data_IF_706322853779
#
_entry.id   IF_706322853779
#
_cell.length_a   1.000
_cell.length_b   1.000
_cell.length_c   1.000
_cell.angle_alpha   90.00
_cell.angle_beta   90.00
_cell.angle_gamma   90.00
#
_symmetry.space_group_name_H-M   'P 1'
#
loop_
_entity.id
_entity.type
_entity.pdbx_description
1 polymer ?
#
# COMPACT_ATOMS: atom_id res chain seq x y z
N UNK A 1 24.42 41.44 55.35
CA UNK A 1 24.60 40.08 55.22
C UNK A 1 23.98 39.29 54.02
N UNK A 2 24.81 39.07 52.77
CA UNK A 2 24.25 38.39 51.88
C UNK A 2 24.26 36.92 51.97
N UNK A 3 23.24 36.29 50.99
CA UNK A 3 22.99 34.83 50.98
C UNK A 3 23.78 34.04 50.24
N UNK A 4 23.94 32.95 50.68
CA UNK A 4 25.05 31.70 50.63
C UNK A 4 24.83 31.55 48.85
N UNK A 5 26.02 32.03 47.90
CA UNK A 5 25.75 31.14 46.64
C UNK A 5 25.25 29.71 46.60
N UNK A 6 24.24 29.34 46.01
CA UNK A 6 23.91 28.28 45.73
C UNK A 6 24.48 27.28 44.92
N UNK A 7 25.59 26.47 45.17
CA UNK A 7 26.33 25.73 44.63
C UNK A 7 25.44 25.34 43.22
N UNK A 8 25.32 25.70 41.51
CA UNK A 8 25.09 24.83 40.01
C UNK A 8 25.82 23.39 40.35
N UNK A 9 24.36 22.77 40.69
CA UNK A 9 24.58 21.57 40.46
C UNK A 9 25.10 21.26 38.62
N UNK A 10 25.58 20.35 37.91
CA UNK A 10 26.04 20.04 37.07
C UNK A 10 24.74 19.68 35.88
N UNK A 11 24.25 20.35 34.86
CA UNK A 11 23.84 20.13 34.31
C UNK A 11 23.87 18.78 33.49
N UNK A 12 23.71 17.49 33.62
CA UNK A 12 23.53 16.15 32.74
C UNK A 12 23.97 17.11 30.99
N UNK A 13 24.92 16.73 30.49
CA UNK A 13 24.70 16.65 29.12
C UNK A 13 24.33 15.53 28.42
N UNK A 14 23.27 15.95 27.77
CA UNK A 14 22.51 14.35 26.97
C UNK A 14 23.56 14.89 25.79
N UNK A 15 24.42 13.50 26.13
CA UNK A 15 25.11 13.42 24.82
C UNK A 15 23.88 12.61 23.70
N UNK A 16 24.52 13.18 22.40
CA UNK A 16 24.08 12.59 20.76
C UNK A 16 23.53 11.37 21.28
N UNK A 17 24.50 10.26 21.56
CA UNK A 17 24.57 8.86 22.22
C UNK A 17 23.47 8.52 22.96
N UNK A 18 23.20 9.25 23.73
CA UNK A 18 21.96 9.21 24.63
C UNK A 18 20.59 9.66 23.90
N UNK A 19 20.63 10.70 23.05
CA UNK A 19 19.31 10.66 22.72
C UNK A 19 19.10 10.20 21.47
N UNK A 20 20.01 9.28 20.81
CA UNK A 20 20.07 8.33 19.62
C UNK A 20 19.83 6.35 20.26
N UNK A 21 20.29 6.13 21.62
CA UNK A 21 19.75 5.57 21.92
C UNK A 21 18.56 5.60 22.63
N UNK A 22 17.73 7.10 23.37
CA UNK A 22 16.50 7.13 23.74
C UNK A 22 15.59 7.21 22.30
N UNK A 23 15.76 7.44 21.33
CA UNK A 23 15.20 7.61 20.06
C UNK A 23 15.09 6.34 19.52
N UNK A 24 15.91 5.23 19.31
CA UNK A 24 15.96 3.95 19.44
C UNK A 24 14.95 3.44 20.23
N UNK A 25 15.26 3.71 22.06
CA UNK A 25 14.78 2.90 22.79
C UNK A 25 13.13 3.61 22.63
N UNK A 26 12.94 4.42 22.53
CA UNK A 26 11.37 4.89 22.23
C UNK A 26 10.87 4.31 20.89
N UNK A 27 11.60 4.35 19.96
CA UNK A 27 10.73 3.57 18.72
C UNK A 27 10.74 2.05 18.55
N UNK A 28 11.95 1.19 19.56
CA UNK A 28 11.70 -0.08 20.14
C UNK A 28 10.46 -0.52 21.00
N UNK A 29 10.14 1.14 21.85
CA UNK A 29 9.45 0.63 22.82
C UNK A 29 8.16 0.56 22.14
N UNK A 30 7.61 1.80 21.46
CA UNK A 30 6.71 1.61 20.88
C UNK A 30 6.41 0.84 19.59
N UNK A 31 7.30 0.09 19.55
CA UNK A 31 7.17 -1.03 18.15
C UNK A 31 6.62 -2.07 18.93
N UNK A 32 7.05 -2.75 20.37
CA UNK A 32 7.64 -3.79 21.33
C UNK A 32 5.88 -3.80 22.15
N UNK A 33 5.53 -2.91 22.80
CA UNK A 33 4.33 -2.93 23.16
C UNK A 33 3.21 -3.79 22.88
N UNK A 34 3.62 -4.89 23.29
CA UNK A 34 2.24 -5.71 22.86
C UNK A 34 1.37 -5.91 21.53
N UNK A 35 2.32 -5.57 20.25
CA UNK A 35 1.56 -5.46 18.97
C UNK A 35 1.72 -6.38 18.17
N UNK A 36 2.99 -7.21 18.05
CA UNK A 36 3.86 -7.94 17.06
C UNK A 36 3.40 -9.56 16.94
N UNK A 37 2.82 -9.93 17.76
CA UNK A 37 2.04 -11.76 18.23
C UNK A 37 2.87 -12.93 17.53
N UNK A 38 4.43 -12.66 18.17
CA UNK A 38 5.39 -13.22 17.63
C UNK A 38 5.26 -14.62 17.63
N UNK A 39 4.99 -14.94 18.40
CA UNK A 39 4.28 -16.50 17.86
C UNK A 39 3.34 -16.94 17.10
N UNK A 40 2.25 -16.72 16.96
CA UNK A 40 1.33 -16.25 15.76
C UNK A 40 2.51 -15.73 14.15
N UNK A 41 3.01 -14.73 14.27
CA UNK A 41 4.44 -14.35 13.47
C UNK A 41 4.97 -15.72 13.12
N UNK A 42 6.02 -16.70 13.87
CA UNK A 42 6.09 -17.55 13.48
C UNK A 42 5.90 -18.66 13.00
N UNK A 43 4.40 -19.05 12.92
CA UNK A 43 3.59 -19.96 12.64
C UNK A 43 3.45 -19.73 11.09
N UNK A 44 2.63 -18.38 11.06
CA UNK A 44 2.75 -18.22 9.77
C UNK A 44 4.14 -17.82 8.84
N UNK A 45 5.05 -17.58 8.83
CA UNK A 45 6.50 -17.83 8.48
C UNK A 45 6.73 -18.87 8.09
N UNK A 46 6.04 -20.14 9.00
CA UNK A 46 6.78 -21.48 8.53
C UNK A 46 5.88 -22.22 7.70
N UNK A 47 5.10 -21.52 7.30
CA UNK A 47 4.22 -21.96 5.89
C UNK A 47 5.19 -21.67 4.44
N UNK A 48 5.52 -20.39 4.83
CA UNK A 48 6.64 -19.88 3.62
C UNK A 48 7.92 -20.16 3.95
N UNK A 49 8.83 -20.29 4.66
CA UNK A 49 9.75 -20.26 5.01
C UNK A 49 10.50 -21.16 5.47
N UNK A 50 12.10 -21.55 5.24
CA UNK A 50 12.18 -23.11 6.04
C UNK A 50 12.57 -22.46 7.13
N UNK A 51 12.97 -21.54 7.43
CA UNK A 51 13.90 -20.67 8.73
C UNK A 51 12.88 -19.91 9.42
N UNK A 52 11.83 -20.19 10.02
CA UNK A 52 11.07 -19.05 10.28
C UNK A 52 11.63 -18.51 11.28
N UNK A 53 12.22 -18.56 12.69
CA UNK A 53 12.84 -17.07 13.23
C UNK A 53 13.76 -16.60 12.54
N UNK A 54 14.34 -17.31 11.60
CA UNK A 54 15.50 -16.26 11.27
C UNK A 54 15.34 -15.00 10.33
N UNK A 55 14.09 -15.75 9.14
CA UNK A 55 12.81 -14.59 8.50
C UNK A 55 12.53 -13.53 9.39
N UNK A 56 11.77 -13.89 10.36
CA UNK A 56 11.26 -13.31 11.45
C UNK A 56 12.43 -12.46 11.91
N UNK A 57 13.54 -12.74 12.68
CA UNK A 57 14.66 -11.59 12.54
C UNK A 57 14.96 -11.12 11.92
N UNK A 58 14.52 -11.02 10.49
CA UNK A 58 15.21 -10.47 8.83
C UNK A 58 14.06 -9.29 9.14
N UNK A 59 12.56 -9.68 9.44
CA UNK A 59 11.81 -8.56 9.27
C UNK A 59 12.12 -7.24 10.40
N UNK A 60 13.29 -7.21 11.50
CA UNK A 60 13.15 -6.47 12.32
C UNK A 60 14.33 -5.62 12.17
N UNK A 61 15.25 -6.41 10.81
CA UNK A 61 16.33 -5.48 10.78
C UNK A 61 16.07 -4.60 9.99
N UNK A 62 16.47 -3.05 10.21
CA UNK A 62 16.00 -2.07 9.44
C UNK A 62 16.48 -0.73 8.28
N UNK A 63 17.41 -2.38 7.51
CA UNK A 63 18.29 -1.67 6.59
C UNK A 63 17.28 -2.31 5.24
N UNK A 64 17.94 -0.95 4.08
CA UNK A 64 18.61 0.17 4.70
C UNK A 64 17.64 0.86 4.85
N UNK A 65 16.20 0.91 5.24
CA UNK A 65 15.60 1.58 5.72
C UNK A 65 14.32 0.63 6.06
N UNK A 66 13.40 1.15 7.17
CA UNK A 66 12.34 0.61 8.24
C UNK A 66 11.73 0.13 7.01
N UNK A 67 11.13 1.30 6.23
CA UNK A 67 9.84 0.67 5.28
C UNK A 67 10.60 -0.31 4.18
N UNK A 68 9.86 -1.21 3.75
CA UNK A 68 10.32 -2.02 2.21
C UNK A 68 10.58 -0.75 0.94
N UNK A 69 11.87 -1.12 1.05
CA UNK A 69 11.74 -0.34 -0.93
C UNK A 69 10.68 -0.95 -1.41
N UNK A 70 10.25 -0.26 -2.80
CA UNK A 70 9.90 -0.95 -3.96
C UNK A 70 10.83 -1.91 -4.74
N UNK A 71 10.08 -3.45 -4.73
CA UNK A 71 10.54 -4.18 -5.24
C UNK A 71 10.91 -3.82 -7.17
N UNK A 72 12.21 -4.54 -7.48
CA UNK A 72 12.60 -4.01 -8.70
C UNK A 72 11.88 -3.64 -10.00
N UNK A 73 11.41 -2.47 -10.42
CA UNK A 73 10.69 -2.51 -11.57
C UNK A 73 10.64 -3.31 -12.28
N UNK A 74 9.74 -3.77 -12.95
CA UNK A 74 9.57 -4.67 -13.52
C UNK A 74 8.56 -4.11 -15.17
N UNK A 75 9.49 -4.42 -16.14
CA UNK A 75 8.33 -3.76 -17.43
C UNK A 75 7.28 -4.58 -17.58
N UNK A 76 6.27 -3.81 -17.85
CA UNK A 76 4.64 -3.92 -17.73
C UNK A 76 4.71 -5.58 -18.93
N UNK A 77 5.16 -5.35 -20.05
CA UNK A 77 5.36 -6.56 -21.13
C UNK A 77 5.41 -7.92 -20.10
N UNK A 78 7.13 -7.74 -20.00
CA UNK A 78 7.23 -8.80 -18.79
C UNK A 78 6.12 -9.61 -18.27
N UNK A 79 5.88 -8.57 -16.79
CA UNK A 79 5.30 -8.66 -16.24
C UNK A 79 3.82 -9.91 -16.31
N UNK A 80 3.15 -9.26 -18.08
CA UNK A 80 1.96 -9.84 -18.95
C UNK A 80 2.14 -11.17 -19.20
N UNK A 81 3.33 -11.28 -19.56
CA UNK A 81 3.66 -12.71 -20.25
C UNK A 81 4.31 -13.71 -19.24
N UNK A 82 4.96 -13.30 -18.00
CA UNK A 82 5.46 -14.52 -17.03
C UNK A 82 4.62 -14.70 -16.30
N UNK A 83 3.82 -15.39 -15.94
CA UNK A 83 2.91 -15.77 -14.52
C UNK A 83 3.86 -16.54 -14.20
N UNK A 84 5.14 -16.96 -13.69
CA UNK A 84 6.10 -17.39 -13.00
C UNK A 84 6.35 -16.23 -12.04
N UNK A 85 6.73 -15.40 -13.02
CA UNK A 85 7.37 -14.06 -12.14
C UNK A 85 6.37 -13.45 -11.26
N UNK A 86 4.90 -13.61 -11.77
CA UNK A 86 4.00 -12.77 -10.77
C UNK A 86 4.15 -14.15 -9.74
N UNK A 87 3.78 -14.97 -9.62
CA UNK A 87 3.24 -16.18 -9.24
C UNK A 87 4.55 -15.88 -7.82
N UNK A 88 5.62 -15.60 -8.12
CA UNK A 88 7.09 -16.20 -7.03
C UNK A 88 6.94 -14.48 -6.52
N UNK A 89 6.45 -13.20 -6.69
CA UNK A 89 6.41 -12.01 -6.52
C UNK A 89 4.76 -11.72 -5.51
N UNK A 90 3.77 -12.45 -5.82
CA UNK A 90 2.61 -12.39 -5.24
C UNK A 90 2.00 -13.42 -4.21
N UNK A 91 2.64 -14.45 -3.96
CA UNK A 91 2.15 -16.16 -3.72
C UNK A 91 2.01 -16.21 -2.05
N UNK A 92 3.60 -15.14 -1.70
CA UNK A 92 3.65 -15.12 -0.64
C UNK A 92 1.98 -13.88 -0.03
N UNK A 93 1.83 -13.21 -0.23
CA UNK A 93 1.46 -11.82 0.36
C UNK A 93 0.84 -11.66 1.48
N UNK A 94 -0.52 -12.78 0.68
CA UNK A 94 -1.69 -13.17 1.63
C UNK A 94 -1.04 -13.63 3.00
N UNK A 95 0.01 -14.54 3.14
CA UNK A 95 0.11 -14.86 4.88
C UNK A 95 1.56 -13.47 5.69
N UNK A 96 1.87 -13.02 4.81
CA UNK A 96 2.81 -11.85 5.08
C UNK A 96 2.17 -10.59 5.63
N UNK A 97 0.98 -10.06 5.43
CA UNK A 97 -0.08 -9.37 4.92
C UNK A 97 -0.80 -9.35 6.89
N UNK A 98 -0.85 -11.10 7.19
CA UNK A 98 -1.09 -11.72 8.66
C UNK A 98 0.16 -11.69 9.52
N UNK A 99 1.14 -11.11 8.88
CA UNK A 99 2.20 -10.99 10.26
C UNK A 99 2.58 -9.12 10.63
N UNK A 100 2.58 -8.77 11.44
CA UNK A 100 2.52 -7.69 12.16
C UNK A 100 3.52 -7.01 12.24
N UNK A 101 4.89 -7.48 12.12
CA UNK A 101 5.82 -6.60 12.11
C UNK A 101 6.41 -6.71 9.89
N UNK A 102 5.48 -7.65 9.54
CA UNK A 102 5.81 -7.24 8.09
C UNK A 102 4.88 -5.95 7.63
N UNK A 103 3.18 -6.29 7.97
CA UNK A 103 2.66 -4.68 7.79
C UNK A 103 3.49 -3.77 8.09
N UNK A 104 3.72 -3.36 9.72
CA UNK A 104 4.49 -2.07 9.91
C UNK A 104 5.69 -1.58 9.37
N UNK A 105 6.25 -2.62 8.35
CA UNK A 105 7.39 -2.09 6.91
C UNK A 105 7.07 -2.03 5.93
N UNK A 106 5.76 -2.36 5.71
CA UNK A 106 4.94 -1.97 4.07
C UNK A 106 4.51 -0.92 3.95
N UNK A 107 4.34 -0.02 2.37
CA UNK A 107 3.86 0.76 2.36
C UNK A 107 2.43 1.20 1.47
N UNK A 108 1.76 1.86 1.26
CA UNK A 108 1.20 2.10 0.75
C UNK A 108 1.44 2.23 -0.66
N UNK A 109 2.79 2.86 -0.97
CA UNK A 109 3.14 2.67 -2.51
C UNK A 109 3.30 1.17 -2.79
N UNK A 110 3.72 0.52 -2.30
CA UNK A 110 4.18 -0.86 -2.12
C UNK A 110 2.54 -1.71 -2.52
N UNK A 111 1.93 -1.52 -1.84
CA UNK A 111 0.49 -2.35 -1.79
C UNK A 111 -0.19 -1.87 -3.47
N UNK A 112 0.09 -0.47 -4.14
CA UNK A 112 -0.51 -0.09 -5.23
C UNK A 112 0.15 -0.78 -6.14
N UNK A 113 1.91 -0.76 -6.25
CA UNK A 113 2.27 -1.61 -7.15
C UNK A 113 1.90 -3.39 -7.17
N UNK A 114 1.77 -3.77 -6.27
CA UNK A 114 1.60 -5.16 -5.96
C UNK A 114 0.06 -5.29 -7.43
N UNK A 115 -1.50 -4.25 -6.87
CA UNK A 115 -2.35 -4.34 -7.49
C UNK A 115 -2.25 -3.69 -8.97
N UNK A 116 -1.10 -3.54 -8.85
CA UNK A 116 -0.19 -2.80 -10.59
C UNK A 116 -0.36 -4.48 -11.20
N UNK A 117 0.84 -5.28 -10.58
CA UNK A 117 1.13 -6.76 -11.33
C UNK A 117 -0.15 -7.77 -11.47
N UNK A 118 -0.60 -7.27 -10.58
CA UNK A 118 -2.49 -7.82 -10.50
C UNK A 118 -3.26 -7.77 -11.40
N UNK A 119 -3.14 -6.78 -11.95
CA UNK A 119 -3.84 -5.93 -13.20
C UNK A 119 -3.00 -6.05 -14.27
N UNK A 120 -2.10 -6.40 -14.36
CA UNK A 120 -1.66 -6.28 -15.58
C UNK A 120 -1.23 -7.79 -15.78
N UNK A 121 -1.47 -8.70 -14.67
CA UNK A 121 -2.02 -10.28 -15.34
C UNK A 121 -3.22 -10.64 -15.03
N UNK A 122 -4.06 -9.84 -15.29
CA UNK A 122 -5.55 -10.16 -15.68
C UNK A 122 -6.05 -11.19 -14.44
N UNK A 123 -5.33 -11.12 -12.96
CA UNK A 123 -5.81 -11.96 -11.94
C UNK A 123 -6.70 -11.43 -10.90
N UNK A 124 -7.89 -10.70 -11.19
CA UNK A 124 -8.47 -9.92 -10.27
C UNK A 124 -8.83 -10.38 -8.88
N UNK A 125 -8.98 -11.48 -8.79
CA UNK A 125 -9.28 -12.19 -7.04
C UNK A 125 -8.58 -11.66 -5.88
N UNK A 126 -6.83 -11.34 -6.42
CA UNK A 126 -6.10 -10.72 -5.32
C UNK A 126 -5.80 -9.18 -5.30
N UNK A 127 -7.24 -8.59 -6.51
CA UNK A 127 -6.90 -7.34 -6.12
C UNK A 127 -7.77 -6.38 -5.19
N UNK A 128 -9.14 -7.21 -4.52
CA UNK A 128 -10.17 -7.23 -3.94
C UNK A 128 -9.33 -7.49 -2.19
N UNK A 129 -8.47 -8.60 -2.30
CA UNK A 129 -8.01 -8.52 -1.04
C UNK A 129 -6.78 -7.66 -1.02
N UNK A 130 -6.32 -6.83 -2.05
CA UNK A 130 -5.24 -6.25 -1.67
C UNK A 130 -6.15 -4.91 -1.08
N UNK A 131 -7.19 -4.35 -1.85
CA UNK A 131 -7.45 -3.61 -1.56
C UNK A 131 -8.29 -3.40 0.03
N UNK A 132 -8.93 -4.61 0.25
CA UNK A 132 -9.33 -4.86 1.96
C UNK A 132 -7.93 -4.30 2.91
N UNK A 133 -7.05 -4.90 2.47
CA UNK A 133 -5.92 -4.75 3.49
C UNK A 133 -5.03 -3.11 3.38
N UNK A 134 -5.05 -2.51 2.43
CA UNK A 134 -4.93 -1.06 2.36
C UNK A 134 -6.15 -0.53 2.95
N UNK A 135 -7.09 -0.87 3.23
CA UNK A 135 -8.60 0.16 3.66
C UNK A 135 -8.02 0.05 5.36
N UNK A 136 -7.97 -1.34 5.57
CA UNK A 136 -7.52 -1.24 7.11
C UNK A 136 -6.44 -0.56 7.77
N UNK A 137 -5.53 -0.41 7.20
CA UNK A 137 -4.35 0.25 7.37
C UNK A 137 -4.58 1.28 7.60
N UNK A 138 -5.45 1.61 8.77
CA UNK A 138 -5.86 3.31 9.46
C UNK A 138 -4.94 4.15 9.65
N UNK A 139 -3.62 4.20 9.49
CA UNK A 139 -2.07 4.61 10.12
C UNK A 139 -2.33 6.18 8.95
N UNK A 140 -1.67 7.23 9.49
CA UNK A 140 -1.41 8.59 8.76
C UNK A 140 -0.40 7.98 7.52
N UNK A 141 0.28 6.88 7.81
CA UNK A 141 1.51 6.55 6.82
C UNK A 141 0.85 5.99 5.18
N UNK A 142 -0.55 5.59 5.71
CA UNK A 142 -1.54 4.56 4.72
C UNK A 142 -2.50 5.64 4.30
N UNK A 143 -2.57 6.95 4.71
CA UNK A 143 -3.72 8.23 4.36
C UNK A 143 -3.15 8.01 2.64
N UNK A 144 -4.05 8.32 1.77
CA UNK A 144 -4.31 8.24 0.06
C UNK A 144 -3.28 9.75 -0.34
N UNK A 145 -3.90 10.37 0.26
CA UNK A 145 -3.21 11.88 -0.03
C UNK A 145 -1.90 11.96 0.23
N UNK A 146 -0.87 11.20 1.42
CA UNK A 146 0.16 11.23 1.41
C UNK A 146 1.26 9.82 0.68
N UNK A 147 0.18 9.54 -0.12
CA UNK A 147 1.37 8.65 -0.82
C UNK A 147 2.32 9.38 -2.05
N UNK A 148 3.37 8.75 -2.07
CA UNK A 148 4.52 10.00 -2.26
C UNK A 148 4.36 9.61 -3.97
N UNK A 149 4.89 10.68 -5.18
CA UNK A 149 4.83 10.58 -6.41
C UNK A 149 6.38 9.62 -6.59
N UNK A 150 6.14 7.95 -7.17
CA UNK A 150 7.04 7.47 -7.61
C UNK A 150 7.93 8.00 -8.85
N UNK A 151 7.47 9.04 -9.70
CA UNK A 151 8.36 9.36 -10.41
C UNK A 151 8.48 7.85 -11.27
N UNK A 152 7.43 7.52 -11.61
CA UNK A 152 7.98 5.95 -12.44
C UNK A 152 8.42 5.85 -14.03
N UNK A 153 9.37 5.74 -14.43
CA UNK A 153 10.15 5.69 -15.63
C UNK A 153 9.76 5.01 -16.93
N UNK A 154 8.58 4.22 -16.57
CA UNK A 154 7.76 3.07 -17.53
C UNK A 154 6.17 4.09 -17.35
N UNK A 155 6.20 4.61 -18.25
CA UNK A 155 4.55 5.58 -19.04
C UNK A 155 3.82 4.43 -18.54
N UNK A 156 3.30 3.32 -18.89
CA UNK A 156 2.45 2.43 -18.72
C UNK A 156 2.39 2.40 -17.28
N UNK A 157 3.02 1.71 -16.85
CA UNK A 157 3.07 1.05 -15.38
C UNK A 157 2.75 2.69 -14.44
N UNK A 158 3.54 3.73 -14.83
CA UNK A 158 2.74 5.42 -14.12
C UNK A 158 1.64 5.59 -13.98
N UNK A 159 1.18 5.33 -15.73
CA UNK A 159 -0.51 5.47 -15.51
C UNK A 159 -1.43 4.66 -14.60
N UNK A 160 -1.58 3.61 -14.52
CA UNK A 160 -2.14 2.65 -14.15
C UNK A 160 -1.83 2.62 -12.72
N UNK A 161 -0.92 2.82 -11.97
CA UNK A 161 -0.24 3.49 -10.39
C UNK A 161 -1.48 4.58 -10.21
N UNK A 162 -1.15 6.06 -11.63
CA UNK A 162 -2.23 6.83 -10.84
C UNK A 162 -3.78 6.40 -11.25
N UNK A 163 -3.98 5.76 -11.50
CA UNK A 163 -5.81 5.03 -12.18
C UNK A 163 -5.65 4.54 -10.92
N UNK A 164 -5.07 3.12 -10.09
CA UNK A 164 -4.99 2.84 -9.55
C UNK A 164 -5.84 3.42 -7.83
N UNK A 165 -4.57 4.69 -7.82
CA UNK A 165 -4.41 5.41 -6.22
C UNK A 165 -6.15 6.56 -6.33
N UNK A 166 -6.42 6.93 -7.61
CA UNK A 166 -7.66 7.77 -7.65
C UNK A 166 -9.11 6.71 -7.78
N UNK A 167 -8.80 5.27 -7.84
CA UNK A 167 -10.16 4.43 -7.72
C UNK A 167 -10.01 4.21 -6.33
N UNK A 168 -8.88 3.99 -5.90
CA UNK A 168 -8.53 3.66 -4.16
C UNK A 168 -9.71 4.90 -3.95
N UNK A 169 -9.51 5.98 -3.95
CA UNK A 169 -9.86 7.65 -3.38
C UNK A 169 -11.82 6.95 -3.74
N UNK A 170 -12.14 6.57 -4.55
CA UNK A 170 -13.93 6.87 -5.12
C UNK A 170 -14.32 5.15 -4.36
N UNK A 171 -13.41 4.16 -4.19
CA UNK A 171 -13.78 3.24 -3.26
C UNK A 171 -14.05 3.21 -2.03
N UNK A 172 -12.76 4.08 -1.42
CA UNK A 172 -12.85 4.43 0.04
C UNK A 172 -13.76 5.29 0.84
N UNK A 173 -14.20 6.44 -0.62
CA UNK A 173 -15.35 6.95 -0.39
C UNK A 173 -16.85 6.62 -0.10
N UNK A 174 -16.89 5.76 -1.09
CA UNK A 174 -17.62 4.81 -1.16
C UNK A 174 -18.26 3.70 0.15
N UNK A 175 -16.86 3.08 0.22
CA UNK A 175 -17.41 2.85 1.62
C UNK A 175 -17.65 3.16 3.11
N UNK A 176 -16.75 4.92 3.01
CA UNK A 176 -16.97 5.53 4.17
C UNK A 176 -18.30 5.90 4.43
N UNK A 177 -18.68 6.24 3.40
CA UNK A 177 -20.77 6.69 2.76
C UNK A 177 -21.46 5.54 3.25
N UNK A 178 -21.34 4.46 2.86
CA UNK A 178 -21.88 2.82 3.75
C UNK A 178 -21.84 3.18 4.96
N UNK A 179 -21.03 3.68 5.90
CA UNK A 179 -21.04 3.77 7.29
C UNK A 179 -19.44 3.14 7.91
N UNK A 180 -19.41 2.42 6.42
CA UNK A 180 -18.11 1.70 6.95
C UNK A 180 -17.00 2.15 7.54
N UNK A 181 -15.90 1.78 8.64
CA UNK A 181 -14.91 2.76 9.09
C UNK A 181 -13.16 1.85 8.81
N UNK A 182 -12.35 2.38 8.50
CA UNK A 182 -11.30 1.67 8.50
C UNK A 182 -10.18 1.20 9.72
N UNK A 183 -10.79 1.35 10.94
CA UNK A 183 -10.82 1.08 12.44
C UNK A 183 -10.88 0.22 12.62
N UNK A 184 -12.60 -0.61 11.29
CA UNK A 184 -13.22 -2.00 11.73
C UNK A 184 -14.34 -1.10 12.98
N UNK A 185 -14.74 0.04 13.09
CA UNK A 185 -15.73 0.05 14.15
C UNK A 185 -17.18 1.41 12.84
N UNK A 186 -17.15 0.40 12.25
CA UNK A 186 -18.36 0.29 11.12
C UNK A 186 -19.57 1.03 12.21
N UNK A 187 -19.97 2.20 11.45
CA UNK A 187 -21.85 2.64 11.56
C UNK A 187 -22.84 2.25 11.14
N UNK A 188 -23.12 1.40 11.96
CA UNK A 188 -24.34 0.58 10.86
C UNK A 188 -26.28 1.43 11.70
N UNK A 189 -26.30 1.55 10.15
CA UNK A 189 -27.71 2.44 10.63
C UNK A 189 -28.74 1.44 10.68
N UNK A 190 -29.76 1.49 11.92
CA UNK A 190 -30.37 0.50 12.52
C UNK A 190 -32.22 0.26 11.99
N UNK A 191 -32.58 1.42 11.07
CA UNK A 191 -33.95 1.05 9.49
C UNK A 191 -33.25 1.41 8.24
N UNK A 192 -33.82 1.12 7.13
CA UNK A 192 -33.55 1.48 6.01
C UNK A 192 -33.59 2.71 5.67
N UNK A 193 -34.30 3.10 6.24
CA UNK A 193 -34.82 4.59 6.09
C UNK A 193 -33.82 5.68 6.90
N UNK A 194 -33.11 5.29 7.63
CA UNK A 194 -32.05 6.18 8.25
C UNK A 194 -30.93 6.61 7.29
N UNK A 195 -30.90 8.17 7.46
CA UNK A 195 -29.91 8.83 6.18
C UNK A 195 -28.26 7.60 6.48
N UNK A 196 -27.59 8.33 5.71
CA UNK A 196 -26.25 7.73 5.79
C UNK A 196 -25.42 8.54 6.48
N UNK A 197 -24.67 7.62 7.25
CA UNK A 197 -23.65 8.26 8.23
C UNK A 197 -22.79 9.39 7.30
N UNK A 198 -22.52 10.33 8.54
CA UNK A 198 -21.57 11.39 7.74
C UNK A 198 -20.18 10.71 8.21
N UNK A 199 -19.00 11.16 7.16
CA UNK A 199 -18.03 11.16 6.75
C UNK A 199 -17.10 12.12 6.25
N UNK A 200 -15.65 11.94 7.00
CA UNK A 200 -14.98 13.11 5.85
C UNK A 200 -14.29 12.44 4.78
N UNK A 201 -14.57 12.96 3.64
CA UNK A 201 -13.88 12.84 2.57
C UNK A 201 -12.56 12.44 2.47
N UNK A 202 -12.15 11.28 2.09
CA UNK A 202 -10.40 11.13 1.48
C UNK A 202 -10.26 11.61 0.16
N UNK A 203 -8.95 12.78 0.43
CA UNK A 203 -8.68 12.89 -1.46
C UNK A 203 -7.46 11.86 -1.55
N UNK A 204 -7.07 12.15 -3.22
CA UNK A 204 -6.37 11.51 -3.42
C UNK A 204 -4.96 12.47 -3.28
N UNK A 205 -3.38 12.04 -4.26
CA UNK A 205 -2.39 12.64 -4.08
C UNK A 205 -2.60 13.85 -5.53
N UNK A 206 -1.69 15.06 -5.25
CA UNK A 206 -2.04 15.97 -6.23
C UNK A 206 -1.65 15.39 -7.55
N UNK A 207 0.33 14.32 -7.52
CA UNK A 207 0.48 14.41 -8.77
C UNK A 207 0.06 13.18 -9.61
N UNK A 208 -1.22 12.62 -9.20
CA UNK A 208 -1.79 11.60 -9.86
C UNK A 208 -2.58 12.47 -11.12
N UNK A 209 -2.75 13.32 -10.96
CA UNK A 209 -3.84 14.26 -11.50
C UNK A 209 -2.65 14.53 -13.14
N UNK A 210 -1.90 15.23 -12.51
CA UNK A 210 -0.38 15.38 -14.16
C UNK A 210 -0.49 14.21 -14.67
N UNK A 211 -0.70 12.48 -14.27
CA UNK A 211 0.19 11.56 -15.29
C UNK A 211 -0.73 11.41 -16.62
N UNK A 212 0.41 11.56 -17.90
CA UNK A 212 -0.53 11.05 -19.15
C UNK A 212 -1.11 10.39 -19.43
N UNK A 213 -2.16 10.44 -20.88
CA UNK A 213 -2.56 9.28 -21.12
C UNK A 213 -1.43 8.37 -21.74
N UNK A 214 -1.77 7.39 -21.74
CA UNK A 214 -0.31 6.06 -22.73
C UNK A 214 -0.78 6.33 -23.94
N UNK A 215 0.51 6.67 -24.43
CA UNK A 215 0.49 6.68 -26.00
C UNK A 215 0.57 5.46 -26.48
N UNK A 216 -0.31 4.74 -27.90
CA UNK A 216 -0.26 3.99 -28.65
C UNK A 216 1.52 3.06 -29.18
N UNK A 217 1.95 4.02 -29.37
CA UNK A 217 3.43 3.18 -29.85
C UNK A 217 4.24 2.70 -28.62
N UNK A 218 3.41 2.61 -27.31
CA UNK A 218 4.55 2.53 -26.17
C UNK A 218 4.15 1.20 -26.08
N UNK A 219 2.51 0.52 -26.54
CA UNK A 219 2.16 -0.49 -26.28
C UNK A 219 2.54 -1.79 -26.87
N UNK A 220 3.43 -1.19 -28.02
CA UNK A 220 3.60 -2.26 -28.85
C UNK A 220 4.47 -3.49 -28.97
N UNK A 221 5.14 -3.25 -27.63
CA UNK A 221 5.87 -4.65 -26.66
C UNK A 221 4.59 -5.49 -26.11
N UNK A 222 3.55 -4.76 -25.74
CA UNK A 222 2.69 -6.03 -24.93
C UNK A 222 2.05 -7.06 -25.63
N UNK A 223 1.33 -7.94 -25.32
CA UNK A 223 0.40 -8.80 -25.88
C UNK A 223 -0.58 -8.46 -26.85
N UNK A 224 -0.87 -8.68 -27.80
CA UNK A 224 -1.66 -8.32 -29.09
C UNK A 224 -3.37 -8.24 -28.46
N UNK A 225 -3.57 -9.29 -27.13
CA UNK A 225 -4.62 -9.67 -26.75
C UNK A 225 -4.85 -8.27 -25.65
N UNK A 226 -3.83 -7.68 -25.37
CA UNK A 226 -3.84 -6.34 -24.50
C UNK A 226 -4.14 -4.95 -24.85
N UNK A 227 -3.58 -5.38 -26.31
CA UNK A 227 -4.02 -4.02 -26.94
C UNK A 227 -5.13 -4.28 -28.09
N UNK A 228 -5.93 -2.84 -27.95
CA UNK A 228 -7.07 -2.72 -29.16
C UNK A 228 -6.69 -1.96 -30.06
N UNK A 229 -7.37 -1.86 -31.49
CA UNK A 229 -6.78 -1.88 -32.79
C UNK A 229 -6.54 0.15 -32.51
N UNK A 230 -7.53 0.27 -31.89
CA UNK A 230 -7.68 1.94 -30.93
C UNK A 230 -6.34 2.19 -30.75
N UNK A 231 -4.73 1.62 -29.95
CA UNK A 231 -4.20 1.07 -29.46
C UNK A 231 -4.29 2.16 -28.07
N UNK A 232 -5.82 1.58 -27.32
CA UNK A 232 -5.78 1.29 -25.84
C UNK A 232 -5.36 0.42 -25.21
N UNK A 233 -5.08 0.05 -24.01
CA UNK A 233 -4.68 -0.43 -23.03
C UNK A 233 -5.92 -1.80 -22.60
N UNK A 234 -6.09 -2.91 -22.93
CA UNK A 234 -6.90 -3.62 -22.02
C UNK A 234 -6.58 -4.68 -21.03
N UNK A 235 -7.02 -4.37 -19.77
CA UNK A 235 -6.95 -5.09 -18.49
C UNK A 235 -7.77 -6.11 -18.15
N UNK A 236 -9.30 -5.72 -18.52
CA UNK A 236 -10.40 -6.59 -18.74
C UNK A 236 -11.18 -5.99 -19.70
N UNK A 237 -11.68 -7.08 -20.58
CA UNK A 237 -12.80 -6.96 -21.34
C UNK A 237 -14.00 -5.90 -20.94
N UNK A 238 -14.40 -5.14 -22.26
CA UNK A 238 -15.85 -4.67 -21.86
C UNK A 238 -15.80 -3.65 -20.33
N UNK A 239 -14.32 -3.01 -19.87
CA UNK A 239 -14.44 -2.19 -19.14
C UNK A 239 -14.45 -1.05 -19.28
N UNK A 240 -15.32 0.15 -18.02
CA UNK A 240 -15.95 0.98 -18.91
C UNK A 240 -15.63 2.51 -17.80
N UNK A 241 -14.79 1.82 -16.94
CA UNK A 241 -14.49 3.07 -16.01
C UNK A 241 -13.58 4.35 -16.75
N UNK A 242 -14.62 5.30 -16.23
CA UNK A 242 -14.19 6.71 -16.43
C UNK A 242 -12.73 7.68 -16.23
N UNK A 243 -12.37 6.42 -14.97
CA UNK A 243 -10.50 6.87 -14.57
C UNK A 243 -9.81 6.49 -15.21
N UNK A 244 -9.30 5.42 -15.46
CA UNK A 244 -9.21 4.36 -16.56
C UNK A 244 -8.73 4.99 -18.02
N UNK A 245 -9.97 5.02 -18.35
CA UNK A 245 -10.56 5.63 -19.84
C UNK A 245 -9.93 7.04 -20.06
N UNK A 246 -9.66 8.00 -19.06
CA UNK A 246 -9.16 9.13 -19.21
C UNK A 246 -7.35 8.67 -19.80
N UNK A 247 -6.87 7.70 -19.37
CA UNK A 247 -5.21 7.38 -19.35
C UNK A 247 -4.96 6.33 -20.93
N UNK A 248 -6.39 5.95 -21.88
CA UNK A 248 -6.22 5.20 -22.74
C UNK A 248 -6.28 3.30 -22.04
N UNK A 249 -6.73 3.33 -20.81
CA UNK A 249 -6.89 2.23 -20.36
C UNK A 249 -8.56 1.77 -20.27
N UNK A 250 -8.57 0.07 -20.50
CA UNK A 250 -10.09 -0.22 -20.90
C UNK A 250 -9.82 -1.45 -19.28
N UNK A 251 -10.59 -1.53 -18.34
CA UNK A 251 -11.11 -2.47 -16.97
C UNK A 251 -12.36 -2.01 -16.39
N UNK A 252 -12.47 -3.08 -15.77
CA UNK A 252 -13.52 -2.79 -14.66
C UNK A 252 -13.10 -2.75 -13.05
N UNK A 253 -13.77 -1.92 -12.14
CA UNK A 253 -13.25 -1.44 -11.06
C UNK A 253 -14.15 -2.18 -10.16
N UNK A 254 -14.99 -3.53 -10.19
CA UNK A 254 -15.58 -4.19 -9.43
C UNK A 254 -15.17 -4.54 -8.45
N UNK A 255 -13.55 -4.70 -8.45
CA UNK A 255 -12.74 -5.38 -7.08
C UNK A 255 -12.67 -4.62 -6.22
N UNK A 256 -12.27 -2.88 -6.67
CA UNK A 256 -11.92 -2.29 -5.76
C UNK A 256 -13.10 -1.88 -4.84
N UNK A 257 -14.38 -1.97 -5.04
CA UNK A 257 -15.67 -1.99 -4.49
C UNK A 257 -16.04 -2.87 -3.68
N UNK A 258 -15.26 -4.24 -3.24
CA UNK A 258 -15.85 -5.70 -2.33
C UNK A 258 -15.61 -5.41 -1.12
N UNK A 259 -16.99 -5.74 -0.10
CA UNK A 259 -16.94 -5.43 0.87
C UNK A 259 -17.14 -6.84 2.00
#
# INVERSE_FOLDING_TARGET
MDPPRRRRQPRFKITWWMRTKYNIKKWFSKLFSTRFELRGSVTRLRHIYPHPYLALLRLFIPFPSWSFPLPEPVAPSVIAQNEKLYRVRNECHGTLRNVPVWQARDTPLRCVYRMYEILMMGDYVPLGSETEYFWYQSTEKWSLSSIPDPKDPDPIRYAIVACIVEELVRAFNWRLALGMRRDGKHIRRKNEGDPYPPYTQVFGPDWTRSVPSIEPNLLRELPSEMVTESGKLVLEEHGCDENFEKRNIITNVGWFYTV
#
